data_IF_951487296537
#
_entry.id   IF_951487296537
#
_cell.length_a   1.000
_cell.length_b   1.000
_cell.length_c   1.000
_cell.angle_alpha   90.00
_cell.angle_beta   90.00
_cell.angle_gamma   90.00
#
_symmetry.space_group_name_H-M   'P 1'
#
loop_
_entity.id
_entity.type
_entity.pdbx_description
1 polymer ?
#
# COMPACT_ATOMS: atom_id res chain seq x y z
N UNK A 1 -23.38 -22.16 -33.89
CA UNK A 1 -25.09 -22.68 -33.05
C UNK A 1 -25.30 -21.13 -32.91
N UNK A 2 -26.05 -20.36 -33.87
CA UNK A 2 -26.62 -18.84 -33.32
C UNK A 2 -28.22 -19.11 -32.93
N UNK A 3 -28.51 -17.99 -32.68
CA UNK A 3 -28.44 -16.64 -32.76
C UNK A 3 -28.37 -15.89 -31.50
N UNK A 4 -27.71 -14.32 -32.24
CA UNK A 4 -28.98 -13.24 -31.70
C UNK A 4 -29.92 -12.73 -32.14
N UNK A 5 -30.56 -12.40 -31.69
CA UNK A 5 -31.25 -10.99 -32.60
C UNK A 5 -31.34 -9.60 -31.34
N UNK A 6 -32.11 -8.77 -31.96
CA UNK A 6 -32.72 -8.13 -33.04
C UNK A 6 -32.60 -6.20 -32.94
N UNK A 7 -32.59 -5.30 -34.10
CA UNK A 7 -32.25 -4.38 -34.12
C UNK A 7 -33.96 -3.96 -34.70
N UNK A 8 -34.64 -2.79 -33.74
CA UNK A 8 -35.43 -2.12 -34.10
C UNK A 8 -35.30 -0.63 -34.10
N UNK A 9 -36.27 -0.44 -34.87
CA UNK A 9 -36.29 1.30 -35.30
C UNK A 9 -37.65 1.72 -35.13
N UNK A 10 -37.61 3.44 -35.14
CA UNK A 10 -39.19 4.28 -35.42
C UNK A 10 -39.60 3.98 -33.73
N UNK A 11 -40.14 5.65 -33.05
CA UNK A 11 -41.03 6.05 -34.19
C UNK A 11 -40.87 8.06 -33.65
N UNK A 12 -40.35 8.68 -34.56
CA UNK A 12 -40.63 10.10 -34.58
C UNK A 12 -42.58 10.36 -34.21
N UNK A 13 -42.55 11.10 -32.91
CA UNK A 13 -43.76 11.84 -32.98
C UNK A 13 -43.72 13.11 -32.68
N UNK A 14 -43.95 14.02 -33.57
CA UNK A 14 -44.35 15.72 -33.75
C UNK A 14 -45.55 15.90 -32.76
N UNK A 15 -44.99 17.24 -32.25
CA UNK A 15 -46.26 18.15 -32.27
C UNK A 15 -45.80 19.18 -32.19
N UNK A 16 -46.61 19.76 -33.35
CA UNK A 16 -46.52 21.01 -34.00
C UNK A 16 -47.42 21.99 -32.74
N UNK A 17 -46.84 22.98 -32.23
CA UNK A 17 -47.66 24.20 -31.93
C UNK A 17 -47.10 25.47 -32.33
N UNK A 18 -47.62 25.98 -33.62
CA UNK A 18 -47.95 27.76 -33.90
C UNK A 18 -47.91 28.53 -33.47
N UNK A 19 -46.71 29.15 -34.13
CA UNK A 19 -46.57 30.56 -34.66
C UNK A 19 -46.18 31.87 -33.63
N UNK A 20 -45.92 32.81 -34.04
CA UNK A 20 -45.75 34.12 -34.01
C UNK A 20 -44.43 34.86 -34.65
N UNK A 21 -44.72 35.37 -35.81
CA UNK A 21 -44.18 36.15 -36.72
C UNK A 21 -44.56 37.95 -36.73
N UNK A 22 -43.18 38.20 -36.18
CA UNK A 22 -43.08 39.81 -36.19
C UNK A 22 -41.63 40.07 -34.95
N UNK A 23 -40.48 40.57 -35.58
CA UNK A 23 -40.79 41.63 -35.99
C UNK A 23 -38.82 41.47 -37.80
N UNK A 24 -39.10 41.69 -38.34
CA UNK A 24 -38.00 42.30 -39.39
C UNK A 24 -37.13 43.43 -38.97
N UNK A 25 -36.21 43.39 -39.31
CA UNK A 25 -34.71 44.76 -39.74
C UNK A 25 -34.14 44.85 -38.69
N UNK A 26 -32.69 44.59 -39.38
CA UNK A 26 -31.35 45.32 -38.57
C UNK A 26 -30.49 44.36 -38.11
N UNK A 27 -29.18 43.59 -38.10
CA UNK A 27 -28.32 44.86 -38.93
C UNK A 27 -27.36 43.97 -39.85
N UNK A 28 -27.33 44.08 -40.65
CA UNK A 28 -26.05 44.08 -41.89
C UNK A 28 -25.10 44.90 -41.07
N UNK A 29 -24.02 44.57 -40.54
CA UNK A 29 -22.49 44.95 -40.17
C UNK A 29 -22.06 44.36 -39.10
N UNK A 30 -21.38 43.33 -39.15
CA UNK A 30 -19.91 43.03 -38.69
C UNK A 30 -19.38 41.23 -39.33
N UNK A 31 -19.30 41.79 -40.59
CA UNK A 31 -18.54 41.59 -41.44
C UNK A 31 -16.76 41.85 -41.87
N UNK A 32 -16.21 41.76 -40.51
CA UNK A 32 -15.13 41.48 -40.81
C UNK A 32 -13.64 41.61 -39.80
N UNK A 33 -14.48 40.55 -38.88
CA UNK A 33 -13.72 40.52 -37.12
C UNK A 33 -14.21 38.54 -37.31
N UNK A 34 -14.84 38.01 -38.20
CA UNK A 34 -14.38 36.69 -37.38
C UNK A 34 -14.11 35.79 -38.87
N UNK A 35 -13.02 35.91 -39.39
CA UNK A 35 -12.25 34.96 -40.73
C UNK A 35 -10.51 35.12 -39.80
N UNK A 36 -10.01 35.35 -38.81
CA UNK A 36 -8.82 35.48 -38.22
C UNK A 36 -8.73 34.33 -36.76
N UNK A 37 -10.04 33.39 -36.75
CA UNK A 37 -10.00 32.43 -35.71
C UNK A 37 -10.05 30.63 -36.28
N UNK A 38 -9.53 30.99 -37.54
CA UNK A 38 -9.48 29.60 -38.14
C UNK A 38 -8.33 29.44 -38.83
N UNK A 39 -6.95 28.95 -37.93
CA UNK A 39 -6.08 28.91 -38.29
C UNK A 39 -5.21 28.21 -37.83
N UNK A 40 -5.28 28.24 -35.69
CA UNK A 40 -4.82 26.93 -35.15
C UNK A 40 -5.59 25.54 -35.41
N UNK A 41 -4.52 24.81 -36.24
CA UNK A 41 -5.03 23.51 -35.31
C UNK A 41 -4.61 24.02 -34.05
N UNK A 42 -5.04 23.34 -33.37
CA UNK A 42 -4.73 22.93 -32.01
C UNK A 42 -4.17 21.60 -32.58
N UNK A 43 -3.12 20.88 -32.80
CA UNK A 43 -2.41 19.96 -32.84
C UNK A 43 -2.93 19.42 -31.73
N UNK A 44 -4.02 18.48 -31.31
CA UNK A 44 -3.88 17.66 -30.27
C UNK A 44 -2.98 16.60 -29.91
N UNK A 45 -1.88 17.02 -29.24
CA UNK A 45 -0.89 16.35 -29.04
C UNK A 45 -1.15 16.19 -27.30
N UNK A 46 -2.22 15.97 -26.80
CA UNK A 46 -2.72 15.55 -25.53
C UNK A 46 -1.83 14.18 -25.31
N UNK A 47 -0.49 14.05 -25.44
CA UNK A 47 -0.19 12.71 -24.41
C UNK A 47 -0.01 13.19 -23.46
N UNK A 48 -1.42 12.71 -22.27
CA UNK A 48 -1.84 12.88 -21.24
C UNK A 48 -0.62 12.30 -20.02
N UNK A 49 -0.18 13.04 -18.98
CA UNK A 49 0.79 13.19 -18.23
C UNK A 49 2.02 12.67 -18.56
N UNK A 50 2.96 13.33 -19.61
CA UNK A 50 4.56 12.93 -19.37
C UNK A 50 4.71 12.04 -20.27
N UNK A 51 3.77 11.39 -20.54
CA UNK A 51 4.11 9.66 -21.79
C UNK A 51 4.99 9.97 -22.65
N UNK A 52 5.54 8.95 -23.09
CA UNK A 52 6.89 8.98 -24.60
C UNK A 52 5.62 9.15 -25.78
N UNK A 53 6.17 9.06 -26.72
CA UNK A 53 5.32 8.76 -27.62
C UNK A 53 5.50 7.33 -28.70
N UNK A 54 4.80 6.98 -29.09
CA UNK A 54 4.49 5.78 -29.86
C UNK A 54 6.02 4.79 -30.68
N UNK A 55 7.11 6.02 -31.34
CA UNK A 55 8.06 5.68 -32.37
C UNK A 55 8.91 5.22 -30.81
N UNK A 56 9.47 6.88 -30.23
CA UNK A 56 10.56 6.46 -29.20
C UNK A 56 10.12 5.30 -28.42
N UNK A 57 9.33 4.98 -27.68
CA UNK A 57 8.72 3.17 -27.18
C UNK A 57 9.55 2.24 -28.20
N UNK A 58 9.07 2.19 -29.41
CA UNK A 58 9.49 1.29 -30.23
C UNK A 58 11.06 0.74 -30.57
N UNK A 59 11.19 1.79 -30.76
CA UNK A 59 12.84 2.26 -30.91
C UNK A 59 13.34 1.88 -29.75
N UNK A 60 13.10 2.45 -28.46
CA UNK A 60 13.92 1.87 -26.92
C UNK A 60 13.92 0.49 -27.18
N UNK A 61 12.70 -0.07 -27.53
CA UNK A 61 12.70 -1.85 -27.21
C UNK A 61 13.30 -2.47 -27.60
N UNK A 62 13.30 -2.26 -29.33
CA UNK A 62 14.25 -2.83 -30.54
C UNK A 62 15.69 -2.99 -29.65
N UNK A 63 16.12 -2.11 -29.34
CA UNK A 63 17.49 -1.49 -28.93
C UNK A 63 17.55 -2.64 -27.61
N UNK A 64 16.88 -2.16 -26.47
CA UNK A 64 17.15 -3.59 -25.54
C UNK A 64 17.11 -5.01 -25.63
N UNK A 65 16.13 -5.36 -27.08
CA UNK A 65 16.08 -6.15 -27.44
C UNK A 65 17.79 -6.81 -28.56
N UNK A 66 17.94 -5.91 -28.69
CA UNK A 66 19.38 -6.22 -29.42
C UNK A 66 20.67 -6.27 -28.37
N UNK A 67 20.28 -5.39 -27.57
CA UNK A 67 21.14 -5.07 -26.74
C UNK A 67 21.32 -6.59 -25.58
N UNK A 68 20.17 -6.90 -25.36
CA UNK A 68 20.28 -8.41 -24.69
C UNK A 68 20.67 -9.48 -24.95
N UNK A 69 20.59 -9.66 -26.35
CA UNK A 69 20.92 -10.77 -27.19
C UNK A 69 23.07 -10.28 -27.75
N UNK A 70 23.44 -9.01 -26.60
CA UNK A 70 24.70 -8.91 -26.66
C UNK A 70 25.66 -8.14 -28.00
N UNK A 71 24.94 -7.10 -28.79
CA UNK A 71 24.86 -6.40 -29.72
C UNK A 71 25.78 -4.63 -28.65
N UNK A 72 26.76 -4.56 -28.66
CA UNK A 72 27.57 -3.76 -28.40
C UNK A 72 27.04 -2.32 -28.81
N UNK A 73 26.86 -2.17 -29.78
CA UNK A 73 25.97 -0.59 -30.48
C UNK A 73 25.01 -0.12 -30.03
N UNK A 74 24.11 -1.18 -29.88
CA UNK A 74 22.68 -1.29 -29.64
C UNK A 74 21.90 -0.66 -27.99
N UNK A 75 23.39 -1.47 -27.04
CA UNK A 75 23.66 -0.93 -25.82
C UNK A 75 23.73 0.33 -25.36
N UNK A 76 24.84 0.63 -26.49
CA UNK A 76 25.41 2.17 -25.93
C UNK A 76 24.16 3.06 -26.89
N UNK A 77 23.65 2.94 -27.79
CA UNK A 77 22.49 3.47 -27.93
C UNK A 77 21.48 3.15 -27.19
N UNK A 78 21.24 2.23 -26.81
CA UNK A 78 20.02 2.16 -25.79
C UNK A 78 20.18 2.89 -23.99
N UNK A 79 21.50 3.20 -23.73
CA UNK A 79 21.88 3.85 -22.69
C UNK A 79 21.50 5.43 -23.09
N UNK A 80 22.14 5.94 -24.26
CA UNK A 80 21.77 7.21 -24.57
C UNK A 80 20.43 7.66 -24.90
N UNK A 81 19.59 6.63 -25.29
CA UNK A 81 18.04 6.79 -25.33
C UNK A 81 17.38 6.72 -23.46
N UNK A 82 17.86 6.29 -22.53
CA UNK A 82 17.72 6.35 -20.93
C UNK A 82 17.97 7.35 -20.74
N UNK A 83 19.11 8.13 -21.00
CA UNK A 83 19.34 8.91 -20.58
C UNK A 83 18.20 10.31 -21.17
N UNK A 84 18.18 10.51 -22.70
CA UNK A 84 17.47 11.48 -23.12
C UNK A 84 16.18 11.39 -22.40
N UNK A 85 15.39 9.73 -22.60
CA UNK A 85 14.12 9.76 -21.79
C UNK A 85 14.52 10.65 -20.12
N UNK A 86 15.17 10.30 -19.44
CA UNK A 86 15.26 10.68 -17.99
C UNK A 86 15.35 12.31 -18.18
N UNK A 87 15.67 12.90 -18.86
CA UNK A 87 15.88 14.33 -18.76
C UNK A 87 13.99 15.11 -19.59
N UNK A 88 13.89 14.39 -20.52
CA UNK A 88 12.64 14.91 -21.10
C UNK A 88 11.30 14.81 -19.59
N UNK A 89 11.47 13.41 -19.05
CA UNK A 89 10.58 13.01 -18.25
C UNK A 89 10.85 13.64 -17.32
N UNK A 90 12.36 14.05 -16.12
CA UNK A 90 12.06 15.22 -15.74
C UNK A 90 11.97 16.65 -15.97
N UNK A 91 11.93 17.17 -17.17
CA UNK A 91 11.92 18.65 -17.42
C UNK A 91 9.87 18.36 -17.75
N UNK A 92 9.62 17.60 -17.77
CA UNK A 92 7.82 17.53 -17.84
C UNK A 92 7.51 17.79 -16.75
N UNK A 93 7.47 16.95 -15.52
CA UNK A 93 7.14 17.00 -14.59
C UNK A 93 7.41 17.80 -13.91
N UNK A 94 8.88 18.82 -13.63
CA UNK A 94 9.33 20.35 -13.11
C UNK A 94 7.78 20.95 -14.11
N UNK A 95 7.75 20.89 -14.93
CA UNK A 95 6.90 21.75 -15.32
C UNK A 95 5.53 21.56 -15.80
N UNK A 96 4.97 20.58 -15.42
CA UNK A 96 3.39 19.55 -15.06
C UNK A 96 2.86 20.17 -13.52
N UNK A 97 1.49 20.22 -13.36
CA UNK A 97 1.07 20.53 -12.16
C UNK A 97 1.57 18.76 -11.05
N UNK A 98 1.20 17.81 -11.99
CA UNK A 98 1.31 16.30 -11.25
C UNK A 98 2.78 16.14 -10.41
N UNK A 99 3.52 16.87 -10.33
CA UNK A 99 5.11 16.52 -9.65
C UNK A 99 5.44 15.10 -9.71
N UNK A 100 5.29 14.48 -9.15
CA UNK A 100 4.50 12.63 -8.85
C UNK A 100 3.87 11.44 -9.46
N UNK A 101 4.09 11.32 -9.90
CA UNK A 101 3.27 9.65 -10.09
C UNK A 101 4.11 8.44 -9.95
N UNK A 102 3.11 7.29 -9.05
CA UNK A 102 4.39 6.35 -8.27
C UNK A 102 3.62 4.99 -9.21
N UNK A 103 4.16 4.26 -9.30
CA UNK A 103 3.42 2.45 -9.40
C UNK A 103 3.97 2.20 -8.05
N UNK A 104 3.12 0.96 -7.80
CA UNK A 104 3.46 0.06 -6.69
C UNK A 104 3.22 -1.55 -7.73
N UNK A 105 4.41 -2.38 -7.33
CA UNK A 105 5.19 -3.16 -7.75
C UNK A 105 5.78 -4.48 -6.87
N UNK A 106 5.37 -5.39 -7.47
CA UNK A 106 5.62 -6.67 -6.71
C UNK A 106 6.36 -7.54 -7.70
N UNK A 107 8.07 -8.00 -7.21
CA UNK A 107 9.00 -8.83 -8.21
C UNK A 107 9.10 -10.13 -7.82
N UNK A 108 9.77 -10.60 -9.17
CA UNK A 108 9.56 -12.33 -8.84
C UNK A 108 11.02 -12.56 -9.50
N UNK A 109 11.24 -14.14 -8.75
CA UNK A 109 12.24 -14.73 -9.92
C UNK A 109 12.46 -14.52 -11.58
N UNK A 110 11.34 -14.64 -12.24
CA UNK A 110 11.45 -14.50 -13.46
C UNK A 110 11.74 -13.39 -14.08
N UNK A 111 11.78 -11.81 -13.30
CA UNK A 111 12.01 -10.47 -13.24
C UNK A 111 13.61 -10.81 -13.36
N UNK A 112 14.25 -11.44 -12.97
CA UNK A 112 15.85 -12.06 -13.26
C UNK A 112 16.04 -12.01 -14.91
N UNK A 113 15.54 -12.74 -15.43
CA UNK A 113 15.65 -13.12 -16.98
C UNK A 113 16.00 -11.46 -17.74
N UNK A 114 17.24 -11.95 -18.54
CA UNK A 114 18.05 -10.62 -19.01
C UNK A 114 16.78 -9.86 -19.81
N UNK A 115 17.14 -8.58 -19.36
CA UNK A 115 15.45 -8.13 -19.72
C UNK A 115 14.80 -7.42 -19.45
N UNK A 116 14.30 -8.42 -18.67
CA UNK A 116 12.46 -8.34 -18.33
C UNK A 116 12.61 -7.22 -17.19
N UNK A 117 13.27 -6.82 -16.23
CA UNK A 117 13.62 -6.34 -15.03
C UNK A 117 13.47 -4.83 -16.19
N UNK A 118 14.37 -4.59 -17.05
CA UNK A 118 15.06 -3.32 -17.69
C UNK A 118 13.40 -2.82 -19.02
N UNK A 119 12.76 -4.13 -19.41
CA UNK A 119 11.40 -3.70 -19.79
C UNK A 119 10.34 -3.70 -18.71
N UNK A 120 9.94 -3.82 -18.04
CA UNK A 120 9.26 -3.19 -16.97
C UNK A 120 9.54 -1.52 -16.34
N UNK A 121 10.25 -1.70 -16.02
CA UNK A 121 10.89 -0.18 -15.51
C UNK A 121 10.84 1.20 -17.22
N UNK A 122 11.26 0.41 -18.24
CA UNK A 122 10.75 1.17 -19.33
C UNK A 122 9.16 1.52 -19.95
N UNK A 123 8.88 1.18 -19.31
CA UNK A 123 7.26 0.52 -18.85
C UNK A 123 6.56 1.59 -18.53
N UNK A 124 7.53 2.11 -16.49
CA UNK A 124 7.18 2.47 -15.97
C UNK A 124 7.49 4.21 -16.51
N UNK A 125 9.08 4.44 -17.00
CA UNK A 125 8.95 5.44 -17.37
C UNK A 125 7.96 6.18 -18.90
N UNK A 126 7.57 4.94 -19.62
CA UNK A 126 7.33 5.37 -21.20
C UNK A 126 5.73 6.01 -20.78
N UNK A 127 5.42 5.55 -19.28
CA UNK A 127 3.94 5.95 -19.42
C UNK A 127 3.89 6.92 -18.22
N UNK A 128 5.02 7.83 -18.23
CA UNK A 128 5.14 9.12 -17.22
C UNK A 128 5.76 8.83 -16.14
N UNK A 129 5.23 7.98 -15.56
CA UNK A 129 5.83 7.44 -14.22
C UNK A 129 7.21 8.03 -13.66
N UNK A 130 7.08 8.96 -12.60
CA UNK A 130 8.96 8.85 -11.97
C UNK A 130 8.91 8.93 -10.41
N UNK A 131 8.06 7.96 -9.63
CA UNK A 131 8.51 6.88 -8.88
C UNK A 131 8.14 5.83 -9.06
N UNK A 132 8.63 4.49 -8.52
CA UNK A 132 8.26 3.30 -8.22
C UNK A 132 8.73 3.12 -6.75
N UNK A 133 7.50 1.97 -6.33
CA UNK A 133 6.88 1.74 -4.92
C UNK A 133 7.23 0.11 -5.02
N UNK A 134 8.64 -0.20 -4.75
CA UNK A 134 8.87 -2.01 -5.16
C UNK A 134 8.72 -2.52 -3.78
N UNK A 135 8.21 -3.45 -3.77
CA UNK A 135 7.16 -4.51 -2.47
C UNK A 135 8.35 -5.46 -1.92
N UNK A 136 9.15 -4.59 -0.67
CA UNK A 136 10.57 -5.47 -0.80
C UNK A 136 10.23 -6.51 0.29
N UNK A 137 9.37 -6.58 1.08
CA UNK A 137 8.26 -7.55 2.43
C UNK A 137 6.86 -7.70 2.06
N UNK A 138 6.81 -8.94 1.65
CA UNK A 138 5.46 -8.80 1.85
C UNK A 138 4.99 -10.85 1.94
N UNK A 139 4.24 -11.00 2.14
CA UNK A 139 3.66 -12.56 2.21
C UNK A 139 4.19 -13.51 2.79
N UNK A 140 5.28 -12.59 4.00
CA UNK A 140 6.38 -13.70 5.07
C UNK A 140 7.31 -13.72 4.33
N UNK A 141 7.69 -12.64 3.02
CA UNK A 141 9.18 -13.03 2.27
C UNK A 141 9.45 -11.80 2.44
N UNK A 142 10.88 -11.78 1.44
CA UNK A 142 11.70 -10.48 1.90
C UNK A 142 12.64 -10.81 0.15
N UNK A 143 12.43 -9.13 -0.28
CA UNK A 143 12.93 -9.41 -1.45
C UNK A 143 14.72 -8.95 -1.52
N UNK A 144 15.63 -9.96 -0.46
CA UNK A 144 16.77 -10.00 -0.46
C UNK A 144 17.43 -11.22 -0.94
N UNK A 145 18.49 -11.20 -1.57
CA UNK A 145 19.01 -12.49 -1.79
C UNK A 145 19.49 -14.02 -0.89
N UNK A 146 18.94 -15.07 -1.08
CA UNK A 146 19.20 -16.43 -0.74
C UNK A 146 20.03 -16.45 0.14
N UNK A 147 21.65 -15.91 0.27
CA UNK A 147 22.42 -16.52 0.38
C UNK A 147 22.86 -15.51 1.70
N UNK A 148 22.34 -13.76 1.11
CA UNK A 148 22.81 -12.89 2.14
C UNK A 148 21.62 -12.43 2.65
N UNK A 149 20.82 -12.77 2.96
CA UNK A 149 19.44 -12.53 4.01
C UNK A 149 20.07 -12.98 5.90
N UNK A 150 19.97 -11.81 6.24
CA UNK A 150 20.47 -11.97 7.92
C UNK A 150 19.27 -12.05 8.30
N UNK A 151 17.34 -11.90 7.55
CA UNK A 151 16.44 -12.01 8.39
C UNK A 151 15.47 -13.46 8.43
N UNK A 152 15.16 -13.62 9.13
CA UNK A 152 13.89 -14.76 10.06
C UNK A 152 12.96 -15.42 8.70
N UNK A 153 12.96 -14.11 7.31
CA UNK A 153 11.97 -14.40 6.29
C UNK A 153 12.74 -15.16 5.39
N UNK A 154 12.12 -16.09 4.76
CA UNK A 154 12.25 -16.68 3.19
C UNK A 154 12.90 -15.40 2.45
N UNK A 155 13.60 -15.65 1.51
CA UNK A 155 13.91 -15.18 0.52
C UNK A 155 12.62 -14.85 -1.05
N UNK A 156 12.16 -14.08 -1.56
CA UNK A 156 11.51 -13.95 -2.70
C UNK A 156 11.82 -14.50 -3.44
N UNK A 157 13.36 -14.28 -3.95
CA UNK A 157 14.39 -15.12 -5.58
C UNK A 157 14.12 -16.59 -5.03
N UNK A 158 14.74 -16.81 -4.16
CA UNK A 158 14.72 -18.47 -3.19
C UNK A 158 15.73 -19.19 -3.62
N UNK A 159 16.12 -20.36 -3.70
CA UNK A 159 17.22 -21.38 -4.07
C UNK A 159 17.31 -21.25 -5.41
N UNK A 160 16.48 -20.86 -6.35
CA UNK A 160 16.72 -21.04 -7.81
C UNK A 160 17.63 -19.76 -8.47
N UNK A 161 17.88 -18.54 -7.90
CA UNK A 161 19.06 -17.55 -7.97
C UNK A 161 19.43 -17.25 -6.60
N UNK A 162 20.18 -17.83 -5.55
CA UNK A 162 20.80 -17.80 -4.13
C UNK A 162 21.67 -16.21 -4.14
N UNK A 163 22.33 -15.71 -4.89
CA UNK A 163 22.85 -14.41 -4.90
C UNK A 163 21.96 -13.64 -5.51
N UNK A 164 21.20 -14.00 -6.07
CA UNK A 164 20.48 -12.38 -7.03
C UNK A 164 20.16 -11.53 -5.93
N UNK A 165 20.91 -10.30 -5.72
CA UNK A 165 19.54 -9.16 -5.21
C UNK A 165 18.86 -8.62 -6.10
N UNK A 166 17.43 -8.52 -6.12
CA UNK A 166 16.44 -8.16 -7.23
C UNK A 166 16.29 -7.10 -6.15
N UNK A 167 16.11 -6.61 -5.56
CA UNK A 167 16.12 -5.08 -4.70
C UNK A 167 17.07 -4.10 -4.80
N UNK A 168 18.63 -4.49 -4.51
CA UNK A 168 19.48 -3.70 -5.49
C UNK A 168 19.27 -3.56 -6.84
N UNK A 169 19.33 -4.53 -7.86
CA UNK A 169 18.91 -4.08 -9.14
C UNK A 169 17.86 -3.69 -9.27
N UNK A 170 16.52 -3.58 -9.30
CA UNK A 170 15.64 -2.49 -9.26
C UNK A 170 15.93 -1.11 -8.96
N UNK A 171 16.63 -0.87 -8.21
CA UNK A 171 17.00 0.29 -7.38
C UNK A 171 17.90 0.85 -8.69
N UNK A 172 19.12 0.19 -8.66
CA UNK A 172 20.46 0.98 -9.87
C UNK A 172 19.02 1.08 -10.78
N UNK A 173 18.87 0.57 -11.43
CA UNK A 173 17.79 -0.18 -13.48
C UNK A 173 17.19 1.28 -12.85
N UNK A 174 16.61 1.98 -12.26
CA UNK A 174 15.75 2.95 -11.90
C UNK A 174 16.38 3.80 -11.75
N UNK A 175 17.49 3.88 -10.85
CA UNK A 175 18.55 5.09 -11.29
C UNK A 175 18.77 6.01 -12.42
N UNK A 176 19.44 4.46 -13.09
CA UNK A 176 19.52 4.77 -14.91
C UNK A 176 18.46 5.35 -15.51
N UNK A 177 17.12 5.00 -15.09
CA UNK A 177 16.25 6.00 -15.85
C UNK A 177 15.91 7.22 -15.11
N UNK A 178 16.68 7.49 -13.93
CA UNK A 178 15.77 8.84 -13.44
C UNK A 178 14.92 8.56 -12.43
N UNK A 179 14.27 7.59 -12.54
CA UNK A 179 12.79 7.84 -11.55
C UNK A 179 13.57 7.04 -9.73
N UNK A 180 12.80 7.49 -8.95
CA UNK A 180 12.97 7.38 -7.40
C UNK A 180 12.20 5.80 -7.31
N UNK A 181 12.98 4.96 -6.49
CA UNK A 181 12.68 3.46 -6.05
C UNK A 181 12.36 3.73 -4.32
N UNK A 182 11.13 3.65 -3.97
CA UNK A 182 10.92 3.20 -2.71
C UNK A 182 10.87 1.75 -2.17
N UNK A 183 11.34 1.30 -1.18
CA UNK A 183 11.26 -0.08 -0.56
C UNK A 183 9.25 0.32 -0.06
N UNK A 184 8.63 -0.52 -0.38
CA UNK A 184 7.39 -0.89 -0.13
C UNK A 184 7.74 -2.05 1.25
N UNK A 185 6.93 -1.81 2.31
CA UNK A 185 7.16 -2.83 3.79
C UNK A 185 5.90 -3.11 4.21
N UNK A 186 4.98 -4.23 4.60
CA UNK A 186 4.36 -4.74 5.17
C UNK A 186 4.85 -4.86 6.75
N UNK A 187 4.79 -3.58 7.50
CA UNK A 187 5.08 -3.48 9.00
C UNK A 187 4.74 -4.32 9.77
N UNK A 188 3.10 -4.49 9.92
CA UNK A 188 2.84 -5.30 10.90
C UNK A 188 2.42 -7.12 10.22
N UNK A 189 2.06 -6.99 8.70
CA UNK A 189 1.97 -8.28 8.15
C UNK A 189 2.99 -8.84 7.92
N UNK A 190 3.29 -10.11 9.00
CA UNK A 190 4.28 -11.13 8.92
C UNK A 190 4.24 -12.34 7.80
N UNK A 191 3.18 -12.15 7.21
CA UNK A 191 2.51 -13.32 6.36
C UNK A 191 2.63 -15.41 6.81
N UNK A 192 2.37 -15.39 6.29
CA UNK A 192 2.29 -17.05 6.51
C UNK A 192 3.86 -18.06 6.81
N UNK A 193 4.82 -17.86 6.01
CA UNK A 193 5.91 -18.44 6.52
C UNK A 193 6.44 -17.91 7.98
N UNK A 194 5.98 -16.86 8.23
CA UNK A 194 6.34 -16.51 9.98
C UNK A 194 5.57 -17.31 10.92
N UNK A 195 4.04 -17.62 10.81
CA UNK A 195 3.64 -18.07 11.71
C UNK A 195 3.53 -19.62 11.39
N UNK A 196 4.04 -19.93 10.41
CA UNK A 196 4.98 -21.76 10.68
C UNK A 196 5.70 -22.03 11.53
N UNK A 197 6.58 -21.21 12.25
CA UNK A 197 7.58 -20.97 13.17
C UNK A 197 7.19 -20.85 14.11
N UNK A 198 7.88 -22.52 15.08
CA UNK A 198 6.89 -22.66 16.59
C UNK A 198 7.59 -21.71 17.19
N UNK A 199 8.95 -21.35 16.80
CA UNK A 199 9.70 -20.24 17.56
C UNK A 199 8.88 -18.86 17.73
N UNK A 200 8.29 -18.52 16.69
CA UNK A 200 7.49 -17.45 16.44
C UNK A 200 5.80 -16.90 17.25
N UNK A 201 5.97 -18.39 17.79
CA UNK A 201 4.00 -18.26 18.17
C UNK A 201 3.49 -17.08 18.93
N UNK A 202 4.66 -16.91 19.70
CA UNK A 202 4.18 -15.98 21.00
C UNK A 202 4.67 -14.18 20.29
N UNK A 203 4.64 -14.51 19.30
CA UNK A 203 4.96 -13.22 18.34
C UNK A 203 3.34 -12.62 17.35
N UNK A 204 3.02 -13.74 17.31
CA UNK A 204 0.95 -13.76 16.54
C UNK A 204 0.11 -12.81 17.32
N UNK A 205 -0.54 -11.58 17.00
CA UNK A 205 -1.62 -11.36 17.37
C UNK A 205 -2.83 -12.42 17.53
N UNK A 206 -3.77 -12.25 18.76
CA UNK A 206 -4.18 -13.12 19.20
C UNK A 206 -5.82 -12.34 19.71
N UNK A 207 -6.97 -12.22 19.55
CA UNK A 207 -8.06 -12.29 20.36
C UNK A 207 -8.49 -12.95 21.07
N UNK A 208 -9.39 -12.60 22.09
CA UNK A 208 -10.57 -13.28 23.13
C UNK A 208 -10.45 -14.81 23.17
N UNK A 209 -10.82 -15.24 21.79
CA UNK A 209 -11.23 -16.20 21.44
C UNK A 209 -10.05 -17.34 20.90
N UNK A 210 -9.00 -16.40 21.17
CA UNK A 210 -7.32 -17.09 21.03
C UNK A 210 -6.81 -17.41 19.30
N UNK A 211 -7.63 -16.75 19.03
CA UNK A 211 -7.56 -16.91 17.24
C UNK A 211 -7.08 -15.89 16.87
N UNK A 212 -6.17 -16.47 15.42
CA UNK A 212 -5.42 -15.38 15.11
C UNK A 212 -6.02 -15.20 13.17
N UNK A 213 -5.73 -14.28 12.64
CA UNK A 213 -6.20 -13.88 11.30
C UNK A 213 -5.91 -14.80 10.59
N UNK A 214 -5.00 -16.49 10.87
CA UNK A 214 -4.98 -17.35 10.10
C UNK A 214 -6.55 -18.17 10.21
N UNK A 215 -7.49 -17.83 11.11
CA UNK A 215 -8.43 -19.28 11.55
C UNK A 215 -9.67 -18.74 10.56
N UNK A 216 -10.15 -17.73 10.17
CA UNK A 216 -11.19 -17.56 9.28
C UNK A 216 -10.77 -17.05 7.90
N UNK A 217 -10.28 -18.31 6.76
CA UNK A 217 -10.09 -17.83 5.65
C UNK A 217 -11.28 -17.31 4.77
N UNK A 218 -12.34 -17.35 5.53
CA UNK A 218 -13.85 -16.92 5.03
C UNK A 218 -14.23 -15.41 5.12
N UNK A 219 -13.35 -14.72 6.04
CA UNK A 219 -13.83 -13.43 6.79
C UNK A 219 -12.46 -12.64 6.18
N UNK A 220 -11.44 -13.22 5.60
CA UNK A 220 -10.88 -12.29 4.42
C UNK A 220 -11.30 -11.88 3.38
N UNK A 221 -11.30 -10.51 3.32
CA UNK A 221 -12.25 -10.11 2.21
C UNK A 221 -11.68 -10.48 0.89
N UNK A 222 -12.16 -10.90 0.12
CA UNK A 222 -11.21 -11.50 -1.40
C UNK A 222 -10.85 -10.55 -2.21
N UNK A 223 -10.77 -9.23 -1.65
CA UNK A 223 -9.62 -8.43 -2.83
C UNK A 223 -8.26 -8.56 -2.76
N UNK A 224 -8.01 -9.66 -1.48
CA UNK A 224 -6.52 -10.03 -1.03
C UNK A 224 -6.65 -11.73 -0.96
N UNK A 225 -6.18 -12.05 -1.87
CA UNK A 225 -5.35 -13.77 -2.03
C UNK A 225 -4.39 -13.56 -1.37
N UNK A 226 -4.18 -12.93 0.08
CA UNK A 226 -2.57 -12.49 0.81
C UNK A 226 -3.40 -12.81 2.25
N UNK A 227 -2.51 -14.13 2.40
CA UNK A 227 -2.41 -14.72 3.84
C UNK A 227 -1.95 -13.22 4.92
N UNK A 228 -2.69 -13.01 5.93
CA UNK A 228 -2.55 -11.80 6.73
C UNK A 228 -2.15 -12.49 7.92
N UNK A 229 -1.05 -11.95 8.55
CA UNK A 229 -0.72 -12.64 9.83
C UNK A 229 0.10 -11.17 10.15
N UNK A 230 -0.90 -10.78 11.26
CA UNK A 230 -0.60 -9.56 11.83
C UNK A 230 -0.04 -10.25 13.49
N UNK A 231 1.36 -9.53 13.61
CA UNK A 231 1.91 -9.37 14.68
C UNK A 231 1.54 -8.41 16.32
N UNK A 232 1.88 -8.94 17.19
CA UNK A 232 1.48 -8.47 18.39
C UNK A 232 2.55 -6.82 18.54
N UNK A 233 2.21 -5.94 18.47
CA UNK A 233 3.48 -4.96 18.36
C UNK A 233 4.20 -4.13 19.45
N UNK A 234 3.89 -5.36 21.06
CA UNK A 234 4.45 -4.87 21.87
C UNK A 234 5.24 -6.36 21.71
N UNK A 235 5.10 -7.48 21.39
CA UNK A 235 6.05 -8.30 21.68
C UNK A 235 7.58 -7.97 20.58
N UNK A 236 8.54 -7.76 21.73
CA UNK A 236 9.88 -7.18 21.06
C UNK A 236 10.58 -8.12 20.14
N UNK A 237 10.60 -9.52 20.18
CA UNK A 237 10.89 -10.05 19.19
C UNK A 237 10.58 -9.95 17.92
N UNK A 238 8.79 -9.49 17.72
CA UNK A 238 8.30 -8.90 16.55
C UNK A 238 8.82 -7.94 16.02
N UNK A 239 9.30 -7.04 17.04
CA UNK A 239 9.96 -5.78 16.71
C UNK A 239 10.99 -5.59 16.01
N UNK A 240 11.71 -6.41 16.57
CA UNK A 240 13.54 -6.77 16.19
C UNK A 240 13.77 -7.75 15.14
N UNK A 241 12.75 -8.31 14.77
CA UNK A 241 12.67 -8.77 13.46
C UNK A 241 12.37 -8.27 12.71
N UNK A 242 11.17 -7.07 12.49
CA UNK A 242 11.19 -6.02 11.62
C UNK A 242 12.20 -4.82 11.38
N UNK A 243 13.06 -4.80 12.86
CA UNK A 243 14.39 -3.48 12.58
C UNK A 243 15.17 -4.33 11.74
N UNK A 244 15.66 -5.94 11.89
CA UNK A 244 16.48 -6.43 11.15
C UNK A 244 15.96 -6.21 9.62
N UNK A 245 14.61 -6.32 8.78
CA UNK A 245 14.22 -6.75 7.48
C UNK A 245 14.67 -5.10 7.26
N UNK A 246 14.05 -4.53 7.83
CA UNK A 246 14.48 -2.70 7.54
C UNK A 246 15.70 -2.12 7.33
N UNK A 247 16.63 -2.70 8.66
CA UNK A 247 18.07 -2.74 8.06
C UNK A 247 18.94 -3.41 6.91
N UNK A 248 17.74 -4.69 6.92
CA UNK A 248 18.96 -5.01 5.59
C UNK A 248 18.26 -4.54 4.29
N UNK A 249 17.17 -3.87 4.73
CA UNK A 249 16.74 -2.91 2.86
C UNK A 249 17.62 -1.75 2.93
N UNK A 250 17.29 -1.34 4.20
CA UNK A 250 18.23 -0.08 3.70
C UNK A 250 19.48 0.11 3.31
N UNK A 251 20.54 -1.41 3.64
CA UNK A 251 21.80 -1.25 3.11
C UNK A 251 21.37 -1.55 1.67
N UNK A 252 20.09 -1.09 0.74
CA UNK A 252 20.88 -1.42 -0.72
C UNK A 252 20.15 0.03 -1.23
N UNK A 253 20.09 1.40 -0.14
CA UNK A 253 19.83 2.80 -0.46
C UNK A 253 18.75 2.71 -1.65
N UNK A 254 17.34 2.39 -1.14
CA UNK A 254 16.53 2.87 -1.86
C UNK A 254 15.86 4.26 -1.53
N UNK A 255 15.26 5.09 -2.00
CA UNK A 255 15.21 6.43 -2.19
C UNK A 255 14.40 6.67 -0.80
N UNK A 256 13.66 5.60 0.02
CA UNK A 256 12.56 6.12 1.30
C UNK A 256 12.32 4.51 1.21
N UNK A 257 11.92 4.41 2.43
CA UNK A 257 10.72 3.06 2.74
C UNK A 257 9.65 3.77 2.95
N UNK A 258 8.44 2.79 2.25
CA UNK A 258 6.95 3.25 2.47
C UNK A 258 6.46 1.76 3.45
N UNK A 259 5.92 2.15 4.56
CA UNK A 259 5.62 1.41 5.61
C UNK A 259 3.97 1.04 5.37
N UNK A 260 3.83 0.10 5.20
CA UNK A 260 1.77 -0.21 5.24
C UNK A 260 1.45 -1.34 6.17
N UNK A 261 0.22 -1.45 6.15
CA UNK A 261 -0.34 -2.38 6.65
C UNK A 261 0.24 -1.83 8.84
N UNK A 262 0.28 -0.84 9.13
CA UNK A 262 0.29 -0.17 10.21
C UNK A 262 -1.54 -0.10 10.43
N UNK A 263 -1.51 -0.92 11.58
CA UNK A 263 -2.88 -1.37 11.51
C UNK A 263 -3.09 -2.87 12.79
N UNK A 264 -4.21 -2.79 13.73
CA UNK A 264 -4.61 -3.73 13.80
C UNK A 264 -5.66 -4.52 13.00
N UNK A 265 -5.62 -5.90 12.98
CA UNK A 265 -7.00 -6.85 12.27
C UNK A 265 -8.07 -6.34 12.88
N UNK A 266 -9.28 -6.79 12.40
CA UNK A 266 -10.41 -6.92 13.10
C UNK A 266 -11.14 -8.22 12.82
N UNK A 267 -11.63 -8.59 13.76
CA UNK A 267 -12.69 -10.46 13.18
C UNK A 267 -14.03 -9.48 12.15
N UNK A 268 -13.81 -10.10 11.46
CA UNK A 268 -15.39 -10.56 10.68
C UNK A 268 -16.38 -9.06 10.39
N UNK A 269 -16.29 -7.75 11.11
CA UNK A 269 -17.15 -6.15 10.75
C UNK A 269 -16.42 -5.34 10.63
N UNK A 270 -16.67 -4.15 10.10
CA UNK A 270 -16.19 -3.15 10.00
C UNK A 270 -16.06 -2.14 11.10
N UNK A 271 -16.40 -2.70 12.15
CA UNK A 271 -16.52 -1.99 13.17
C UNK A 271 -16.66 -2.82 14.57
N UNK A 272 -15.86 -2.58 15.46
CA UNK A 272 -15.82 -3.34 16.58
C UNK A 272 -16.70 -3.66 18.01
N UNK A 273 -17.59 -4.24 18.51
CA UNK A 273 -18.16 -3.69 19.46
C UNK A 273 -18.14 -4.61 20.88
N UNK A 274 -17.23 -5.56 20.44
CA UNK A 274 -16.82 -6.45 21.48
C UNK A 274 -14.99 -6.51 21.87
N UNK A 275 -14.69 -6.16 23.11
CA UNK A 275 -13.12 -6.41 23.18
C UNK A 275 -12.86 -7.44 22.92
N UNK A 276 -13.42 -9.02 22.72
CA UNK A 276 -12.88 -9.97 22.83
C UNK A 276 -12.60 -10.36 21.44
N UNK A 277 -13.61 -9.11 20.45
CA UNK A 277 -12.50 -9.20 18.86
C UNK A 277 -11.36 -8.43 18.69
N UNK A 278 -10.74 -7.64 19.68
CA UNK A 278 -9.44 -6.92 19.48
C UNK A 278 -8.50 -8.04 19.48
N UNK A 279 -7.33 -7.31 18.99
CA UNK A 279 -5.93 -8.74 18.91
C UNK A 279 -5.13 -8.24 19.61
N UNK A 280 -5.85 -8.10 20.72
CA UNK A 280 -5.14 -7.60 21.95
C UNK A 280 -4.66 -8.79 23.68
N UNK A 281 -5.03 -10.09 23.05
CA UNK A 281 -5.01 -11.01 24.07
C UNK A 281 -3.40 -12.03 23.56
N UNK A 282 -3.10 -11.69 22.64
CA UNK A 282 -1.37 -12.09 22.74
C UNK A 282 -0.55 -11.82 24.13
N UNK A 283 0.13 -12.82 24.63
CA UNK A 283 0.47 -12.59 26.10
C UNK A 283 1.08 -11.42 26.32
N UNK A 284 2.08 -11.37 25.40
CA UNK A 284 2.71 -9.56 25.80
C UNK A 284 1.83 -8.48 25.93
N UNK A 285 1.08 -8.34 24.64
CA UNK A 285 0.00 -7.35 24.99
C UNK A 285 -0.90 -7.45 26.01
N UNK A 286 -1.31 -8.59 26.14
CA UNK A 286 -2.42 -8.34 27.32
C UNK A 286 -1.53 -8.38 28.73
N UNK A 287 -0.45 -9.09 29.20
CA UNK A 287 0.34 -8.32 30.15
C UNK A 287 1.21 -6.83 30.38
N UNK A 288 1.09 -6.09 29.20
CA UNK A 288 1.23 -4.43 29.00
C UNK A 288 0.01 -4.29 29.56
N UNK A 289 -1.17 -4.74 28.73
CA UNK A 289 -2.39 -4.10 29.16
C UNK A 289 -2.48 -4.04 30.88
N UNK A 290 -2.92 -5.05 31.51
CA UNK A 290 -2.69 -5.46 32.96
C UNK A 290 -1.90 -4.52 33.28
N UNK A 291 -0.57 -4.36 33.24
CA UNK A 291 0.41 -3.50 33.89
C UNK A 291 0.11 -2.15 34.48
N UNK A 292 -1.33 -1.69 33.38
CA UNK A 292 -1.79 0.09 33.56
C UNK A 292 -2.14 -0.01 34.96
N UNK A 293 -3.26 -1.29 35.27
CA UNK A 293 -3.42 -1.25 36.46
C UNK A 293 -2.32 -0.36 37.61
N UNK A 294 -3.71 0.14 38.16
CA UNK A 294 -2.84 1.54 39.80
C UNK A 294 -3.19 0.76 41.00
N UNK A 295 -4.24 -0.21 40.90
CA UNK A 295 -4.88 -1.29 41.63
C UNK A 295 -4.95 -2.64 41.62
N UNK A 296 -5.40 -2.92 43.20
CA UNK A 296 -5.76 -4.31 42.33
C UNK A 296 -7.06 -4.91 42.02
N UNK A 297 -7.54 -3.98 42.66
CA UNK A 297 -8.96 -3.49 41.87
C UNK A 297 -9.32 -3.23 40.68
N UNK A 298 -8.48 -2.27 40.26
CA UNK A 298 -8.19 -1.72 38.59
C UNK A 298 -8.11 -2.96 37.82
N UNK A 299 -7.09 -4.03 38.07
CA UNK A 299 -6.49 -5.16 37.54
C UNK A 299 -7.53 -5.93 37.48
N UNK A 300 -8.13 -6.35 38.05
CA UNK A 300 -9.33 -7.21 38.66
C UNK A 300 -10.26 -6.80 37.70
N UNK A 301 -10.78 -5.39 37.16
CA UNK A 301 -11.75 -4.99 36.25
C UNK A 301 -10.66 -5.37 35.10
N UNK A 302 -10.07 -4.69 34.93
CA UNK A 302 -9.09 -5.37 33.36
C UNK A 302 -9.57 -6.70 33.02
N UNK A 303 -9.02 -7.37 33.66
CA UNK A 303 -9.21 -9.10 33.64
C UNK A 303 -10.38 -9.33 33.73
N UNK A 304 -11.75 -8.90 34.49
CA UNK A 304 -13.23 -9.26 33.90
C UNK A 304 -13.49 -8.22 32.86
N UNK A 305 -13.25 -7.41 32.28
CA UNK A 305 -13.49 -6.59 31.41
C UNK A 305 -13.32 -7.59 30.09
N UNK A 306 -11.59 -7.60 30.18
CA UNK A 306 -11.20 -8.81 28.73
C UNK A 306 -12.32 -10.34 28.78
N UNK A 307 -12.29 -10.90 29.73
CA UNK A 307 -12.87 -12.40 29.33
C UNK A 307 -14.46 -11.75 29.14
N UNK A 308 -15.19 -11.14 30.38
CA UNK A 308 -16.73 -11.35 29.65
C UNK A 308 -17.09 -10.36 28.73
N UNK A 309 -16.50 -9.19 28.52
CA UNK A 309 -16.94 -8.05 27.36
C UNK A 309 -17.22 -6.91 28.37
N UNK A 310 -17.49 -7.19 29.79
CA UNK A 310 -18.46 -5.77 30.31
C UNK A 310 -18.18 -6.42 32.16
N UNK A 311 -18.17 -5.40 32.76
CA UNK A 311 -18.00 -5.10 34.26
C UNK A 311 -19.80 -5.31 34.63
N UNK A 312 -19.71 -5.18 36.14
CA UNK A 312 -21.13 -4.98 36.58
C UNK A 312 -21.09 -5.18 38.43
N UNK A 313 -19.63 -4.11 38.43
CA UNK A 313 -19.65 -3.83 39.22
C UNK A 313 -18.94 -2.56 39.88
N UNK A 314 -19.69 -2.26 41.28
CA UNK A 314 -19.52 -0.90 41.57
C UNK A 314 -18.51 -0.40 42.32
N UNK A 315 -17.72 0.62 42.20
CA UNK A 315 -16.33 0.83 42.42
C UNK A 315 -16.43 2.26 43.61
N UNK A 316 -15.70 2.09 44.94
CA UNK A 316 -15.63 3.19 45.88
C UNK A 316 -15.08 4.87 44.92
N UNK A 317 -16.46 5.67 45.37
CA UNK A 317 -15.69 7.37 44.55
C UNK A 317 -13.99 7.63 45.38
N UNK A 318 -13.23 7.84 44.36
CA UNK A 318 -11.76 8.33 44.74
C UNK A 318 -10.79 7.34 43.99
N UNK A 319 -11.43 5.98 43.93
CA UNK A 319 -10.43 5.04 43.57
C UNK A 319 -9.47 5.37 42.64
N UNK A 320 -8.08 4.79 42.24
CA UNK A 320 -7.19 5.38 40.99
C UNK A 320 -7.16 3.61 40.29
N UNK A 321 -7.85 3.70 39.37
CA UNK A 321 -7.97 2.40 38.76
C UNK A 321 -6.49 1.96 37.59
N UNK A 322 -6.29 2.78 36.37
CA UNK A 322 -5.19 2.93 35.74
C UNK A 322 -4.67 4.05 35.05
N UNK A 323 -3.73 3.68 34.43
CA UNK A 323 -3.09 4.93 33.70
C UNK A 323 -3.45 4.63 32.41
N UNK A 324 -3.77 5.26 31.47
CA UNK A 324 -4.19 5.75 29.86
C UNK A 324 -2.49 5.13 29.26
N UNK A 325 -2.45 5.21 27.68
CA UNK A 325 -1.02 4.99 27.47
C UNK A 325 -0.49 6.76 27.69
N UNK A 326 -1.27 7.60 27.27
CA UNK A 326 -1.02 9.08 27.44
C UNK A 326 -0.50 9.61 28.87
N UNK A 327 -0.48 8.69 29.49
CA UNK A 327 0.15 9.40 31.18
C UNK A 327 -1.32 9.43 31.84
N UNK A 328 -2.43 9.56 31.65
CA UNK A 328 -3.96 10.23 32.01
C UNK A 328 -4.41 8.64 32.99
N UNK A 329 -4.35 9.36 34.27
CA UNK A 329 -5.06 8.51 35.23
C UNK A 329 -6.45 8.39 35.31
N UNK A 330 -7.14 7.60 35.49
CA UNK A 330 -8.40 7.16 35.35
C UNK A 330 -8.87 6.79 37.09
N UNK A 331 -9.46 8.06 37.54
CA UNK A 331 -10.57 7.51 38.76
C UNK A 331 -11.77 7.37 38.58
N UNK A 332 -11.96 6.36 40.19
CA UNK A 332 -13.83 6.44 39.78
C UNK A 332 -14.47 7.18 40.33
N UNK A 333 -14.95 8.58 39.91
CA UNK A 333 -15.89 9.57 39.69
C UNK A 333 -17.26 9.55 39.24
N UNK A 334 -18.17 8.79 39.37
CA UNK A 334 -19.58 8.18 38.63
C UNK A 334 -19.14 7.80 36.98
N UNK A 335 -17.52 7.56 36.88
CA UNK A 335 -17.67 6.81 35.76
C UNK A 335 -18.16 5.50 35.16
N UNK A 336 -18.45 6.14 33.59
CA UNK A 336 -19.07 4.17 33.20
C UNK A 336 -17.75 3.74 32.79
N UNK A 337 -17.96 2.43 33.85
CA UNK A 337 -16.54 1.70 33.76
C UNK A 337 -16.76 0.99 32.46
N UNK A 338 -17.92 0.24 31.89
CA UNK A 338 -17.54 -0.15 30.66
C UNK A 338 -16.99 0.65 29.12
N UNK A 339 -17.45 2.11 29.44
CA UNK A 339 -16.85 2.98 28.52
C UNK A 339 -15.20 3.30 29.04
N UNK A 340 -15.28 3.64 29.99
CA UNK A 340 -13.63 4.09 30.65
C UNK A 340 -12.38 2.77 29.98
N UNK A 341 -13.39 0.92 30.16
CA UNK A 341 -12.33 0.20 29.65
C UNK A 341 -12.34 -0.12 28.09
N UNK A 342 -13.08 -0.19 27.64
CA UNK A 342 -13.31 0.50 26.15
C UNK A 342 -12.01 1.52 25.57
N UNK A 343 -12.11 2.17 26.29
CA UNK A 343 -11.39 3.78 26.03
C UNK A 343 -9.80 3.11 26.46
N UNK A 344 -9.58 2.81 27.50
CA UNK A 344 -8.21 2.01 27.90
C UNK A 344 -8.02 1.01 26.95
N UNK A 345 -8.68 -0.22 26.50
CA UNK A 345 -8.18 -1.28 25.67
C UNK A 345 -7.95 -0.55 23.92
N UNK A 346 -8.90 0.31 23.38
CA UNK A 346 -8.26 0.60 22.53
C UNK A 346 -6.89 1.56 22.28
N UNK A 347 -7.14 2.85 23.19
CA UNK A 347 -6.24 3.22 23.38
C UNK A 347 -4.57 2.30 23.30
N UNK A 348 -4.84 1.39 24.13
CA UNK A 348 -3.90 0.15 24.74
C UNK A 348 -3.31 -0.34 23.17
N UNK A 349 -4.42 -0.75 22.12
CA UNK A 349 -4.15 -1.30 20.96
C UNK A 349 -3.54 -0.02 19.64
N UNK A 350 -4.22 1.05 19.48
CA UNK A 350 -3.87 2.34 19.07
C UNK A 350 -2.20 2.64 19.59
N UNK A 351 -2.00 2.75 20.74
CA UNK A 351 -0.51 3.01 21.41
C UNK A 351 0.40 1.93 20.88
N UNK A 352 0.11 0.64 21.12
CA UNK A 352 0.61 -0.54 20.29
C UNK A 352 1.16 -0.21 18.59
N UNK A 353 0.39 -0.13 18.00
CA UNK A 353 0.81 0.21 16.70
C UNK A 353 1.46 1.39 16.13
N UNK A 354 1.40 2.70 16.90
CA UNK A 354 2.01 3.85 16.74
C UNK A 354 2.98 3.98 17.42
N UNK A 355 3.42 3.16 18.32
CA UNK A 355 4.81 2.84 18.92
C UNK A 355 5.66 1.77 18.84
N UNK A 356 5.18 1.25 17.65
CA UNK A 356 5.92 -0.32 16.78
C UNK A 356 6.88 0.40 15.94
#
# INVERSE_FOLDING_TARGET
>A
MFPLPFWERARVSGKATGISIRQFFEVIVVWFMFAWLLGMAVSAQEFPYCAFDRDSIAQKSELLQRATKGDRAAQLQYQAVLTDHNDRLKRCRESSWLKTQALWIRLYPCDLKPGNLDQILDNVVNFGYNQLYVNAFYDGRVLLPHQDNPTVFPSVVGEQAPQADLLAEVIQKGKERGIKVYAWVFAMNFGPSYSKRPDRQGAIARNGFGETNLQDPKAIPEEAGVSHIFIDPYNPRAQNDLKNVLFAISQRQPDGILLDYIRYPHRTQRITHDVRDLMVYGYISARKLMSRALSPLGQSLIYDYLKDGRVQREVPIGTKLWQLPDGKTVIANGTDLNQALWHLVTEHARSGVTTF
#
